data_IF_795940069321
#
_entry.id   IF_795940069321
#
_cell.length_a   1.000
_cell.length_b   1.000
_cell.length_c   1.000
_cell.angle_alpha   90.00
_cell.angle_beta   90.00
_cell.angle_gamma   90.00
#
_symmetry.space_group_name_H-M   'P 1'
#
loop_
_entity.id
_entity.type
_entity.pdbx_description
1 polymer ?
#
# COMPACT_ATOMS: atom_id res chain seq x y z
N UNK A 1 -41.94 -37.13 -66.44
CA UNK A 1 -41.76 -35.98 -65.72
C UNK A 1 -40.24 -36.38 -64.95
N UNK A 2 -39.55 -35.22 -65.45
CA UNK A 2 -38.22 -35.45 -64.76
C UNK A 2 -37.72 -34.71 -63.77
N UNK A 3 -37.37 -35.15 -62.43
CA UNK A 3 -37.43 -34.32 -61.08
C UNK A 3 -36.11 -34.00 -61.31
N UNK A 4 -35.90 -32.27 -60.93
CA UNK A 4 -35.38 -31.87 -60.89
C UNK A 4 -34.24 -32.25 -59.27
N UNK A 5 -33.53 -33.08 -59.15
CA UNK A 5 -32.81 -33.40 -58.14
C UNK A 5 -31.41 -31.76 -57.89
N UNK A 6 -32.37 -31.04 -57.45
CA UNK A 6 -31.33 -29.47 -56.82
C UNK A 6 -30.43 -30.08 -55.73
N UNK A 7 -28.72 -30.57 -56.51
CA UNK A 7 -27.58 -30.36 -56.06
C UNK A 7 -27.66 -29.23 -54.86
N UNK A 8 -28.49 -29.27 -53.98
CA UNK A 8 -27.29 -28.49 -52.62
C UNK A 8 -25.59 -28.71 -52.12
N UNK A 9 -25.15 -27.99 -52.72
CA UNK A 9 -23.56 -28.06 -52.17
C UNK A 9 -23.34 -28.32 -50.91
N UNK A 10 -22.51 -29.06 -50.55
CA UNK A 10 -22.71 -29.47 -48.93
C UNK A 10 -22.06 -28.62 -47.82
N UNK A 11 -22.70 -28.06 -47.21
CA UNK A 11 -22.91 -27.08 -46.35
C UNK A 11 -21.53 -26.96 -45.68
N UNK A 12 -19.87 -26.35 -45.87
CA UNK A 12 -19.04 -26.74 -45.06
C UNK A 12 -19.11 -25.70 -44.16
N UNK A 13 -19.30 -26.80 -42.44
CA UNK A 13 -19.29 -25.95 -41.31
C UNK A 13 -17.86 -25.27 -41.36
N UNK A 14 -18.07 -24.17 -41.93
CA UNK A 14 -16.31 -23.19 -41.80
C UNK A 14 -16.37 -22.49 -40.16
N UNK A 15 -15.51 -22.98 -39.82
CA UNK A 15 -15.51 -22.04 -38.23
C UNK A 15 -15.60 -20.49 -38.37
N UNK A 16 -16.35 -20.41 -39.07
CA UNK A 16 -16.10 -18.83 -39.02
C UNK A 16 -17.29 -18.00 -38.26
N UNK A 17 -18.22 -18.60 -37.75
CA UNK A 17 -18.58 -18.54 -36.17
C UNK A 17 -17.75 -18.22 -35.22
N UNK A 18 -16.92 -19.33 -34.19
CA UNK A 18 -15.68 -19.06 -34.06
C UNK A 18 -14.42 -17.76 -33.88
N UNK A 19 -14.23 -17.76 -35.30
CA UNK A 19 -13.51 -16.87 -35.44
C UNK A 19 -13.69 -15.05 -35.24
N UNK A 20 -15.19 -14.98 -35.74
CA UNK A 20 -15.87 -13.67 -35.49
C UNK A 20 -16.22 -13.80 -34.24
N UNK A 21 -16.39 -14.82 -33.51
CA UNK A 21 -16.63 -14.57 -31.70
C UNK A 21 -15.22 -14.37 -31.32
N UNK A 22 -14.37 -14.97 -31.53
CA UNK A 22 -12.71 -14.68 -31.23
C UNK A 22 -11.89 -13.37 -31.21
N UNK A 23 -12.57 -12.79 -32.49
CA UNK A 23 -12.32 -11.69 -32.92
C UNK A 23 -13.25 -10.13 -32.34
N UNK A 24 -14.28 -10.65 -31.91
CA UNK A 24 -14.59 -9.18 -31.14
C UNK A 24 -14.74 -9.37 -29.62
N UNK A 25 -14.08 -10.94 -29.30
CA UNK A 25 -13.65 -11.02 -27.64
C UNK A 25 -12.55 -10.01 -27.78
N UNK A 26 -11.52 -10.06 -28.19
CA UNK A 26 -10.20 -9.56 -28.44
C UNK A 26 -10.49 -7.97 -28.11
N UNK A 27 -11.34 -6.97 -28.82
CA UNK A 27 -11.54 -6.02 -28.32
C UNK A 27 -12.31 -5.36 -27.56
N UNK A 28 -13.52 -6.58 -26.91
CA UNK A 28 -14.23 -6.60 -25.83
C UNK A 28 -13.67 -6.68 -24.41
N UNK A 29 -12.87 -7.77 -24.88
CA UNK A 29 -11.70 -7.80 -23.31
C UNK A 29 -10.41 -6.43 -23.01
N UNK A 30 -10.40 -6.27 -24.08
CA UNK A 30 -9.24 -4.92 -23.90
C UNK A 30 -10.15 -3.52 -23.53
N UNK A 31 -11.13 -3.20 -23.83
CA UNK A 31 -12.06 -2.45 -23.18
C UNK A 31 -12.48 -2.66 -21.92
N UNK A 32 -12.75 -3.95 -21.40
CA UNK A 32 -13.19 -4.22 -20.57
C UNK A 32 -11.54 -4.25 -19.51
N UNK A 33 -10.06 -4.70 -19.95
CA UNK A 33 -9.10 -4.44 -19.14
C UNK A 33 -9.07 -2.54 -18.58
N UNK A 34 -9.01 -2.21 -20.20
CA UNK A 34 -9.51 -0.41 -19.79
C UNK A 34 -10.04 0.33 -18.60
N UNK A 35 -11.44 -0.58 -19.21
CA UNK A 35 -11.94 0.33 -17.80
C UNK A 35 -11.73 -0.42 -16.57
N UNK A 36 -11.13 -1.57 -16.20
CA UNK A 36 -10.28 -2.05 -14.93
C UNK A 36 -9.48 -1.24 -14.65
N UNK A 37 -8.69 -0.98 -15.54
CA UNK A 37 -7.49 0.22 -15.54
C UNK A 37 -7.50 1.33 -14.84
N UNK A 38 -8.75 2.08 -15.37
CA UNK A 38 -9.18 3.39 -14.97
C UNK A 38 -10.22 3.58 -13.77
N UNK A 39 -10.71 1.84 -13.48
CA UNK A 39 -11.17 2.29 -12.10
C UNK A 39 -10.13 2.39 -11.07
N UNK A 40 -9.47 1.48 -11.07
CA UNK A 40 -7.84 1.65 -10.27
C UNK A 40 -7.14 3.27 -9.94
N UNK A 41 -7.67 3.70 -11.22
CA UNK A 41 -6.43 5.26 -11.66
C UNK A 41 -7.53 6.09 -10.79
N UNK A 42 -9.06 5.91 -10.60
CA UNK A 42 -9.82 7.34 -9.94
C UNK A 42 -10.26 6.86 -9.11
N UNK A 43 -9.85 5.71 -8.42
CA UNK A 43 -10.04 4.93 -7.04
C UNK A 43 -9.33 6.63 -5.97
N UNK A 44 -9.77 7.37 -5.78
CA UNK A 44 -8.92 8.56 -5.06
C UNK A 44 -9.80 8.07 -3.53
N UNK A 45 -8.78 7.61 -2.60
CA UNK A 45 -9.21 7.54 -1.10
C UNK A 45 -10.03 5.90 -1.07
N UNK A 46 -8.89 4.95 -1.08
CA UNK A 46 -8.86 4.25 0.35
C UNK A 46 -7.75 3.26 0.21
N UNK A 47 -7.05 2.39 0.86
CA UNK A 47 -5.76 1.90 0.63
C UNK A 47 -5.73 0.61 0.84
N UNK A 48 -5.49 -0.35 -0.25
CA UNK A 48 -5.37 -1.93 -0.25
C UNK A 48 -6.59 -2.44 -0.65
N UNK A 49 -7.41 -1.90 -0.86
CA UNK A 49 -9.08 -2.65 -1.40
C UNK A 49 -9.14 -2.58 -2.79
N UNK A 50 -8.48 -1.14 -3.54
CA UNK A 50 -8.48 -0.86 -4.76
C UNK A 50 -7.47 -1.96 -5.94
N UNK A 51 -5.84 -2.05 -5.49
CA UNK A 51 -5.45 -2.89 -6.03
C UNK A 51 -5.89 -4.67 -6.46
N UNK A 52 -6.18 -4.82 -4.70
CA UNK A 52 -6.59 -6.19 -5.42
C UNK A 52 -7.90 -6.55 -5.93
N UNK A 53 -8.89 -5.58 -6.14
CA UNK A 53 -9.97 -5.47 -6.97
C UNK A 53 -9.63 -5.24 -8.41
N UNK A 54 -8.65 -4.36 -8.56
CA UNK A 54 -7.89 -4.47 -10.45
C UNK A 54 -7.27 -6.01 -10.31
N UNK A 55 -6.25 -6.51 -9.58
CA UNK A 55 -5.70 -7.51 -9.77
C UNK A 55 -6.86 -8.76 -10.04
N UNK A 56 -7.73 -9.21 -9.42
CA UNK A 56 -8.87 -10.07 -10.30
C UNK A 56 -9.57 -9.84 -11.38
N UNK A 57 -10.02 -8.61 -11.59
CA UNK A 57 -10.93 -8.21 -12.69
C UNK A 57 -9.84 -8.54 -13.71
N UNK A 58 -8.68 -8.02 -13.72
CA UNK A 58 -7.50 -8.27 -14.57
C UNK A 58 -7.21 -9.94 -15.00
N UNK A 59 -7.24 -10.25 -14.38
CA UNK A 59 -6.80 -12.11 -14.14
C UNK A 59 -8.02 -12.44 -14.63
N UNK A 60 -9.21 -12.38 -14.05
CA UNK A 60 -10.49 -13.07 -15.19
C UNK A 60 -10.92 -12.61 -16.24
N UNK A 61 -10.53 -11.08 -16.88
CA UNK A 61 -10.74 -10.88 -18.55
C UNK A 61 -9.48 -11.37 -19.10
N UNK A 62 -8.69 -11.43 -18.56
CA UNK A 62 -7.56 -12.67 -18.95
C UNK A 62 -7.70 -13.82 -19.45
N UNK A 63 -8.49 -14.91 -18.47
CA UNK A 63 -8.90 -16.03 -18.70
C UNK A 63 -10.09 -15.84 -19.73
N UNK A 64 -10.60 -15.33 -19.69
CA UNK A 64 -11.86 -15.35 -20.19
C UNK A 64 -11.70 -15.24 -22.33
N UNK A 65 -10.96 -14.22 -22.09
CA UNK A 65 -10.32 -13.77 -23.41
C UNK A 65 -9.75 -14.87 -24.27
N UNK A 66 -8.54 -15.10 -23.33
CA UNK A 66 -7.49 -16.80 -24.01
C UNK A 66 -8.53 -18.07 -23.91
N UNK A 67 -9.34 -18.42 -22.95
CA UNK A 67 -9.88 -19.54 -22.90
C UNK A 67 -10.56 -19.66 -23.91
N UNK A 68 -11.52 -18.72 -24.48
CA UNK A 68 -12.90 -18.92 -25.26
C UNK A 68 -12.30 -19.77 -26.64
N UNK A 69 -11.18 -18.81 -27.35
CA UNK A 69 -10.32 -19.24 -28.34
C UNK A 69 -9.47 -20.52 -28.38
N UNK A 70 -8.95 -20.80 -26.95
CA UNK A 70 -8.60 -22.25 -26.59
C UNK A 70 -9.65 -23.00 -27.11
N UNK A 71 -10.71 -22.64 -26.11
CA UNK A 71 -11.85 -23.56 -26.52
C UNK A 71 -12.22 -24.33 -27.95
N UNK A 72 -12.38 -23.06 -28.38
CA UNK A 72 -12.61 -22.89 -30.09
C UNK A 72 -11.42 -23.78 -30.81
N UNK A 73 -10.42 -23.72 -30.34
CA UNK A 73 -8.77 -24.76 -30.76
C UNK A 73 -9.53 -25.89 -30.81
N UNK A 74 -9.64 -26.04 -29.37
CA UNK A 74 -10.02 -27.80 -29.03
C UNK A 74 -11.41 -28.92 -29.48
N UNK A 75 -12.51 -27.76 -29.79
CA UNK A 75 -13.72 -28.22 -30.49
C UNK A 75 -13.60 -28.37 -32.36
N UNK A 76 -12.90 -27.24 -32.97
CA UNK A 76 -13.03 -27.67 -34.16
C UNK A 76 -11.72 -28.60 -34.52
N UNK A 77 -10.64 -28.58 -33.22
CA UNK A 77 -9.63 -30.12 -33.78
C UNK A 77 -10.57 -31.57 -33.35
N UNK A 78 -11.37 -31.05 -32.25
CA UNK A 78 -12.41 -32.53 -32.39
C UNK A 78 -13.07 -32.75 -32.94
N UNK A 79 -13.72 -32.01 -34.16
CA UNK A 79 -14.62 -32.04 -34.63
C UNK A 79 -13.70 -32.44 -36.16
N UNK A 80 -12.68 -32.31 -36.52
CA UNK A 80 -11.72 -32.36 -37.61
C UNK A 80 -11.28 -33.82 -37.67
N UNK A 81 -11.17 -34.25 -36.23
CA UNK A 81 -10.72 -35.75 -35.93
C UNK A 81 -11.85 -36.55 -36.29
N UNK A 82 -12.95 -36.06 -36.33
CA UNK A 82 -14.00 -36.76 -36.26
C UNK A 82 -14.56 -36.41 -37.86
N UNK A 83 -14.39 -35.52 -38.96
CA UNK A 83 -14.75 -35.25 -40.09
C UNK A 83 -13.62 -34.18 -40.69
N UNK A 84 -12.97 -35.00 -41.54
CA UNK A 84 -11.84 -34.53 -42.59
C UNK A 84 -11.76 -33.51 -43.52
N UNK A 85 -13.17 -33.14 -43.33
CA UNK A 85 -13.61 -32.04 -44.21
C UNK A 85 -13.72 -30.59 -43.87
N UNK A 86 -13.63 -30.40 -42.42
CA UNK A 86 -13.02 -28.89 -41.54
C UNK A 86 -12.23 -28.76 -42.00
N UNK A 87 -12.21 -27.21 -42.60
CA UNK A 87 -10.77 -26.51 -43.17
C UNK A 87 -10.11 -25.76 -41.69
N UNK A 88 -8.81 -26.11 -42.17
CA UNK A 88 -7.68 -25.69 -40.47
C UNK A 88 -7.61 -24.38 -40.62
N UNK A 89 -8.13 -23.68 -41.29
CA UNK A 89 -8.29 -21.46 -41.12
C UNK A 89 -8.88 -21.61 -39.55
N UNK A 90 -10.01 -22.34 -39.23
CA UNK A 90 -10.64 -21.89 -38.03
C UNK A 90 -9.65 -22.38 -36.79
N UNK A 91 -9.16 -23.42 -36.72
CA UNK A 91 -8.04 -23.57 -35.56
C UNK A 91 -7.17 -22.58 -35.30
N UNK A 92 -6.53 -22.23 -36.93
CA UNK A 92 -5.03 -20.95 -36.50
C UNK A 92 -5.57 -20.03 -36.44
N UNK A 93 -6.06 -19.82 -36.80
CA UNK A 93 -7.01 -18.56 -36.51
C UNK A 93 -7.10 -18.36 -34.61
N UNK A 94 -7.76 -19.14 -34.38
CA UNK A 94 -8.51 -19.23 -33.03
C UNK A 94 -6.86 -19.23 -31.81
N UNK A 95 -6.18 -20.00 -32.70
CA UNK A 95 -4.77 -19.90 -31.93
C UNK A 95 -4.07 -18.58 -32.06
N UNK A 96 -3.96 -18.10 -33.07
CA UNK A 96 -3.55 -16.90 -33.36
C UNK A 96 -4.31 -15.76 -32.23
N UNK A 97 -5.33 -15.62 -32.31
CA UNK A 97 -6.03 -14.78 -31.10
C UNK A 97 -5.84 -15.63 -29.68
N UNK A 98 -5.74 -16.78 -29.40
CA UNK A 98 -5.39 -16.95 -28.05
C UNK A 98 -3.94 -16.40 -27.64
N UNK A 99 -2.97 -16.79 -28.66
CA UNK A 99 -1.57 -15.98 -28.52
C UNK A 99 -1.67 -14.82 -28.12
N UNK A 100 -1.92 -13.99 -29.26
CA UNK A 100 -2.64 -12.02 -28.95
C UNK A 100 -2.83 -11.68 -27.51
N UNK A 101 -4.01 -12.26 -27.62
CA UNK A 101 -4.72 -12.43 -26.08
C UNK A 101 -3.90 -12.82 -24.67
N UNK A 102 -2.89 -14.15 -24.82
CA UNK A 102 -2.10 -14.32 -23.30
C UNK A 102 -0.94 -13.72 -23.83
N UNK A 103 -0.41 -12.85 -24.85
CA UNK A 103 1.01 -12.10 -25.09
C UNK A 103 0.55 -10.55 -24.55
N UNK A 104 -1.11 -10.03 -24.92
CA UNK A 104 -1.27 -8.61 -24.76
C UNK A 104 -1.22 -8.51 -23.40
N UNK A 105 -2.62 -9.58 -22.96
CA UNK A 105 -3.25 -9.50 -21.71
C UNK A 105 -2.59 -9.96 -20.42
N UNK A 106 -1.46 -11.56 -20.83
CA UNK A 106 -0.87 -12.02 -19.83
C UNK A 106 -0.03 -11.59 -19.30
N UNK A 107 1.16 -10.55 -19.86
CA UNK A 107 2.38 -10.13 -19.85
C UNK A 107 2.25 -9.48 -18.04
N UNK A 108 0.99 -7.97 -17.96
CA UNK A 108 0.57 -7.83 -16.66
C UNK A 108 0.46 -8.57 -15.66
N UNK A 109 -0.04 -9.84 -16.08
CA UNK A 109 -0.93 -10.87 -15.38
C UNK A 109 0.06 -11.31 -14.03
N UNK A 110 1.60 -11.84 -15.26
CA UNK A 110 2.60 -12.41 -14.52
C UNK A 110 2.86 -11.70 -13.18
N UNK A 111 3.08 -10.64 -13.61
CA UNK A 111 3.57 -9.47 -12.36
C UNK A 111 2.88 -9.73 -11.42
N UNK A 112 1.71 -9.13 -11.08
CA UNK A 112 0.63 -9.56 -10.51
C UNK A 112 0.69 -10.61 -9.74
N UNK A 113 0.83 -12.10 -10.07
CA UNK A 113 0.89 -13.35 -10.01
C UNK A 113 2.06 -13.42 -8.80
N UNK A 114 3.03 -12.63 -9.07
CA UNK A 114 4.08 -12.92 -8.36
C UNK A 114 3.83 -11.81 -7.05
N UNK A 115 3.53 -10.83 -7.22
CA UNK A 115 3.07 -9.79 -6.05
C UNK A 115 2.32 -10.42 -4.87
N UNK A 116 0.85 -11.35 -5.12
CA UNK A 116 0.00 -11.89 -4.78
C UNK A 116 0.45 -12.84 -4.04
N UNK A 117 1.57 -14.00 -4.53
CA UNK A 117 1.97 -15.02 -4.13
C UNK A 117 2.82 -14.33 -2.61
N UNK A 118 3.80 -13.25 -2.84
CA UNK A 118 5.02 -12.35 -1.99
C UNK A 118 3.94 -11.89 -0.77
N UNK A 119 2.75 -11.46 -1.34
CA UNK A 119 1.41 -10.78 -0.49
C UNK A 119 0.86 -12.27 0.54
N UNK A 120 0.60 -13.06 -0.26
CA UNK A 120 -0.16 -14.45 0.18
C UNK A 120 1.01 -14.93 1.41
N UNK A 121 2.04 -14.94 1.25
CA UNK A 121 3.11 -15.57 1.78
C UNK A 121 3.32 -14.67 2.79
N UNK A 122 3.84 -13.23 3.19
CA UNK A 122 3.82 -12.31 4.02
C UNK A 122 2.14 -12.50 4.79
N UNK A 123 0.64 -12.51 4.43
CA UNK A 123 0.04 -12.69 5.06
C UNK A 123 -0.18 -13.81 6.09
N UNK A 124 0.79 -15.12 5.49
CA UNK A 124 0.66 -16.59 6.26
C UNK A 124 1.53 -16.43 7.10
N UNK A 125 2.60 -15.06 7.32
CA UNK A 125 3.42 -14.97 8.75
C UNK A 125 2.92 -14.62 9.50
N UNK A 126 3.40 -15.15 11.05
CA UNK A 126 2.99 -14.49 12.16
C UNK A 126 3.63 -13.29 12.30
N UNK A 127 3.07 -12.57 13.26
CA UNK A 127 3.16 -10.92 13.80
C UNK A 127 4.67 -11.88 14.61
N UNK A 128 6.06 -10.44 14.40
CA UNK A 128 7.06 -10.47 14.88
C UNK A 128 6.34 -10.39 16.28
N UNK A 129 7.49 -10.88 17.25
CA UNK A 129 7.77 -10.37 18.69
C UNK A 129 7.74 -9.27 19.28
N UNK A 130 8.09 -8.52 18.35
CA UNK A 130 8.06 -6.66 18.34
C UNK A 130 6.87 -6.20 18.11
N UNK A 131 5.83 -6.47 17.61
CA UNK A 131 4.65 -6.04 17.56
C UNK A 131 3.80 -6.59 18.30
N UNK A 132 4.08 -7.44 19.15
CA UNK A 132 3.27 -8.27 19.92
C UNK A 132 3.52 -8.03 21.09
N UNK A 133 4.97 -7.31 21.02
CA UNK A 133 6.17 -7.00 22.31
C UNK A 133 4.84 -6.07 24.29
N UNK A 134 3.72 -5.01 23.34
CA UNK A 134 2.90 -4.82 24.20
C UNK A 134 1.65 -4.48 23.58
N UNK A 135 0.98 -4.44 24.91
CA UNK A 135 -0.28 -3.83 24.86
C UNK A 135 -0.73 -2.66 24.70
N UNK A 136 -1.39 -2.23 24.07
CA UNK A 136 -2.16 -0.50 24.06
C UNK A 136 -2.25 0.19 25.31
N UNK A 137 -2.75 -0.42 26.15
CA UNK A 137 -2.31 0.32 27.42
C UNK A 137 -0.41 0.29 27.79
N UNK A 138 -0.12 -0.48 27.90
CA UNK A 138 1.39 -0.57 28.38
C UNK A 138 1.58 0.55 26.95
N UNK A 139 1.85 0.72 25.85
CA UNK A 139 2.08 1.60 24.87
C UNK A 139 2.21 3.06 25.09
N UNK A 140 0.69 3.42 25.46
CA UNK A 140 0.20 4.77 25.93
C UNK A 140 1.03 5.23 27.06
N UNK A 141 1.21 4.33 28.08
CA UNK A 141 1.43 4.53 29.32
C UNK A 141 3.11 5.07 29.11
N UNK A 142 4.25 3.88 28.46
CA UNK A 142 5.50 3.79 27.99
C UNK A 142 5.87 5.14 27.91
N UNK A 143 4.85 5.43 26.47
CA UNK A 143 5.56 5.92 25.91
C UNK A 143 5.11 7.78 26.52
N UNK A 144 4.10 7.85 27.00
CA UNK A 144 4.11 8.95 28.00
C UNK A 144 5.10 8.89 28.69
N UNK A 145 5.43 8.08 29.66
CA UNK A 145 6.52 7.74 30.51
C UNK A 145 8.05 8.43 29.97
N UNK A 146 8.20 8.27 29.21
CA UNK A 146 9.51 8.95 28.23
C UNK A 146 9.47 9.96 27.65
N UNK A 147 8.29 10.77 27.13
CA UNK A 147 8.06 11.45 26.47
C UNK A 147 8.44 12.89 28.01
N UNK A 148 7.50 12.57 29.07
CA UNK A 148 7.52 13.38 29.77
C UNK A 148 8.96 13.41 30.75
N UNK A 149 9.91 12.79 30.76
CA UNK A 149 11.02 12.45 31.32
C UNK A 149 11.57 13.23 30.33
N UNK A 150 11.51 13.21 28.97
CA UNK A 150 12.40 14.01 28.22
C UNK A 150 11.86 15.72 28.51
N UNK A 151 11.02 16.10 28.70
CA UNK A 151 10.29 17.08 28.80
C UNK A 151 11.11 18.00 30.38
N UNK A 152 10.88 16.90 30.80
CA UNK A 152 11.17 17.55 32.25
C UNK A 152 13.03 17.80 32.39
N UNK A 153 13.64 16.69 31.49
CA UNK A 153 14.84 17.39 31.42
C UNK A 153 15.29 18.10 30.62
N UNK A 154 14.82 18.73 29.69
CA UNK A 154 14.24 20.16 29.50
C UNK A 154 14.67 21.01 30.21
N UNK A 155 14.02 20.90 31.43
CA UNK A 155 13.79 21.47 32.57
C UNK A 155 12.30 22.51 32.65
N UNK A 156 11.52 21.79 31.75
CA UNK A 156 10.34 22.67 31.43
C UNK A 156 9.44 21.32 32.27
N UNK A 157 7.65 21.89 32.33
CA UNK A 157 7.01 21.47 33.05
C UNK A 157 5.42 20.65 32.03
N UNK A 158 5.28 19.51 31.95
CA UNK A 158 4.01 18.66 31.17
C UNK A 158 2.77 19.52 31.63
N UNK A 159 1.52 19.97 30.73
CA UNK A 159 0.60 20.38 31.21
C UNK A 159 -0.06 19.64 29.84
N UNK A 160 -1.56 19.27 30.11
CA UNK A 160 -2.03 18.24 29.37
C UNK A 160 -2.34 19.08 28.01
N UNK A 161 -2.94 20.08 28.43
CA UNK A 161 -3.21 21.40 26.98
C UNK A 161 -1.85 21.40 25.98
N UNK A 162 -0.66 20.95 26.01
CA UNK A 162 0.52 21.10 25.44
C UNK A 162 0.91 19.87 24.86
N UNK A 163 0.02 19.02 25.33
CA UNK A 163 0.59 17.47 24.60
C UNK A 163 -0.54 17.26 23.92
N UNK A 164 -0.05 16.50 22.93
CA UNK A 164 -0.80 15.69 21.66
C UNK A 164 -0.45 14.15 21.12
N UNK A 165 -1.42 13.76 21.58
CA UNK A 165 -1.59 11.83 21.61
C UNK A 165 -2.31 11.97 20.31
N UNK A 166 -1.54 10.82 19.45
CA UNK A 166 -2.05 10.44 17.57
C UNK A 166 -1.69 8.96 17.96
N UNK A 167 -2.90 8.37 17.42
CA UNK A 167 -2.60 7.07 16.91
C UNK A 167 -2.86 6.79 15.13
N UNK A 168 -1.78 6.39 14.70
CA UNK A 168 -2.01 6.42 13.26
C UNK A 168 -2.19 4.52 12.86
N UNK A 169 -2.83 4.50 11.18
CA UNK A 169 -2.56 2.86 10.98
C UNK A 169 -1.71 2.71 10.61
N UNK A 170 -0.97 1.87 10.53
CA UNK A 170 0.37 1.40 9.88
C UNK A 170 0.27 -0.11 9.73
N UNK A 171 1.13 -0.45 8.74
CA UNK A 171 0.79 -1.59 8.22
C UNK A 171 2.27 -2.47 8.66
N UNK A 172 1.56 -3.89 9.79
CA UNK A 172 2.84 -5.05 10.10
C UNK A 172 3.47 -5.19 9.17
N UNK A 173 3.85 -6.82 9.67
CA UNK A 173 5.16 -7.46 8.88
C UNK A 173 4.52 -8.10 8.02
N UNK A 174 3.03 -8.54 8.86
CA UNK A 174 2.58 -9.50 7.73
C UNK A 174 1.20 -9.15 7.13
N UNK A 175 1.30 -7.59 6.94
CA UNK A 175 0.35 -6.76 5.93
C UNK A 175 -1.31 -6.74 7.05
N UNK A 176 -1.35 -6.98 8.08
CA UNK A 176 -2.31 -6.57 8.58
C UNK A 176 -2.17 -5.32 9.53
N UNK A 177 -3.57 -4.74 9.36
CA UNK A 177 -3.53 -3.30 10.18
C UNK A 177 -3.20 -3.30 11.63
N UNK A 178 -2.04 -2.46 12.22
CA UNK A 178 -1.40 -2.01 13.33
C UNK A 178 -1.61 -0.90 14.10
N UNK A 179 -1.53 -0.46 14.96
CA UNK A 179 -1.33 1.25 15.33
C UNK A 179 -0.06 1.25 15.91
N UNK A 180 0.35 2.63 14.76
CA UNK A 180 1.33 3.72 15.84
C UNK A 180 0.69 4.56 16.69
N UNK A 181 2.18 4.87 17.81
CA UNK A 181 1.62 6.09 18.88
C UNK A 181 2.83 6.79 18.82
N UNK A 182 2.16 7.98 18.56
CA UNK A 182 2.69 9.08 18.72
C UNK A 182 1.98 10.32 19.73
N UNK A 183 3.66 10.19 20.37
CA UNK A 183 3.21 11.55 21.69
C UNK A 183 3.89 12.03 20.95
N UNK A 184 3.20 13.75 21.38
CA UNK A 184 4.33 14.85 20.90
C UNK A 184 3.78 16.32 22.47
N UNK A 185 4.88 17.03 22.69
CA UNK A 185 4.94 17.90 23.57
C UNK A 185 4.98 19.27 22.54
N UNK A 186 4.49 20.45 22.77
CA UNK A 186 4.96 21.23 22.23
C UNK A 186 4.62 22.74 22.99
N UNK A 187 5.40 23.31 23.08
CA UNK A 187 4.92 24.86 23.60
C UNK A 187 5.07 26.07 22.51
N UNK A 188 4.44 26.16 22.52
CA UNK A 188 4.06 27.61 20.58
C UNK A 188 4.91 28.75 21.59
N UNK A 189 5.73 29.36 20.48
CA UNK A 189 6.65 30.36 20.69
C UNK A 189 5.19 31.87 20.86
N UNK A 190 4.27 31.59 20.09
CA UNK A 190 3.69 32.32 20.25
C UNK A 190 2.13 32.00 20.73
N UNK A 191 1.64 32.24 21.29
CA UNK A 191 0.24 31.68 22.12
C UNK A 191 -1.35 32.43 20.79
N UNK A 192 -1.30 33.48 20.37
CA UNK A 192 -2.17 34.04 19.32
C UNK A 192 -2.37 33.78 18.18
N UNK A 193 -1.11 32.55 17.69
CA UNK A 193 -1.50 31.45 16.39
C UNK A 193 -1.02 32.56 15.22
N UNK A 194 -0.59 33.55 15.77
CA UNK A 194 -0.14 34.20 13.98
C UNK A 194 1.03 33.86 13.61
N UNK A 195 1.39 33.94 12.13
CA UNK A 195 2.04 33.29 11.54
C UNK A 195 3.58 34.04 11.81
N UNK A 196 4.16 33.36 12.60
CA UNK A 196 6.23 34.09 12.76
C UNK A 196 6.54 34.30 11.25
N UNK A 197 7.62 35.98 11.61
CA UNK A 197 7.77 36.32 10.17
C UNK A 197 9.48 35.31 10.67
N UNK A 198 10.12 35.32 9.34
CA UNK A 198 11.09 35.03 9.02
C UNK A 198 12.38 35.26 9.85
N UNK A 199 12.43 36.77 10.31
CA UNK A 199 12.95 37.41 10.84
C UNK A 199 12.92 37.42 12.81
N UNK A 200 11.11 37.18 13.08
CA UNK A 200 11.16 36.65 14.31
C UNK A 200 11.80 35.02 14.56
N UNK A 201 11.53 33.76 13.87
CA UNK A 201 12.15 32.66 13.34
C UNK A 201 14.25 32.46 13.40
N UNK A 202 14.46 33.24 13.04
CA UNK A 202 15.99 33.53 12.91
C UNK A 202 16.32 34.35 14.53
N UNK A 203 15.77 35.35 15.23
CA UNK A 203 15.45 35.87 16.45
C UNK A 203 15.55 34.85 17.40
N UNK A 204 14.47 33.66 17.60
CA UNK A 204 14.40 33.09 18.09
C UNK A 204 15.13 31.79 18.29
N UNK A 205 16.58 31.65 17.46
CA UNK A 205 17.24 30.87 17.32
C UNK A 205 18.61 30.88 18.00
N UNK A 206 18.72 29.40 18.92
CA UNK A 206 19.68 29.30 19.94
C UNK A 206 21.11 28.97 19.03
N UNK A 207 22.18 29.74 20.08
CA UNK A 207 23.35 29.34 19.60
C UNK A 207 23.54 27.68 19.43
N UNK A 208 24.52 27.13 18.80
CA UNK A 208 24.73 25.36 18.61
C UNK A 208 25.29 25.13 20.17
N UNK A 209 25.82 25.83 20.57
CA UNK A 209 26.33 25.11 21.92
C UNK A 209 25.30 25.27 23.77
N UNK A 210 24.68 26.06 23.46
CA UNK A 210 23.41 26.42 24.02
C UNK A 210 22.43 25.46 23.72
N UNK A 211 21.87 25.21 22.65
CA UNK A 211 20.82 24.01 22.61
C UNK A 211 21.80 23.14 22.74
N UNK A 212 23.03 22.08 22.29
CA UNK A 212 23.58 21.15 22.61
C UNK A 212 23.44 21.34 24.24
N UNK A 213 23.95 22.00 25.35
CA UNK A 213 24.00 22.25 26.67
C UNK A 213 22.02 22.13 27.23
N UNK A 214 21.05 22.35 26.52
CA UNK A 214 19.62 22.12 26.87
C UNK A 214 19.57 20.62 26.27
N UNK A 215 19.91 20.07 25.78
CA UNK A 215 19.22 18.82 25.27
C UNK A 215 20.40 18.24 25.32
N UNK A 216 21.44 18.03 25.78
CA UNK A 216 22.15 16.90 26.31
C UNK A 216 21.46 15.70 27.29
N UNK A 217 20.73 16.63 28.54
CA UNK A 217 19.81 15.67 28.98
C UNK A 217 18.97 14.72 28.54
N UNK A 218 18.42 15.44 27.64
CA UNK A 218 17.24 14.92 26.78
C UNK A 218 17.52 13.65 26.05
N UNK A 219 19.03 13.92 24.91
CA UNK A 219 19.49 12.73 24.86
C UNK A 219 20.06 11.88 25.84
N UNK A 220 20.44 11.83 26.92
CA UNK A 220 20.51 10.80 27.84
C UNK A 220 19.09 10.39 27.87
N UNK A 221 18.16 10.92 27.93
CA UNK A 221 16.72 10.38 28.61
C UNK A 221 16.41 9.11 27.09
N UNK A 222 16.54 9.60 26.11
CA UNK A 222 16.63 8.91 24.63
C UNK A 222 17.56 7.39 24.86
N UNK A 223 18.38 7.78 24.57
CA UNK A 223 19.58 6.78 25.09
C UNK A 223 19.08 5.56 26.07
N UNK A 224 18.66 6.09 27.05
CA UNK A 224 18.16 5.22 28.22
C UNK A 224 16.61 4.26 28.13
N UNK A 225 16.17 4.91 27.01
CA UNK A 225 15.20 4.46 26.60
C UNK A 225 15.53 3.15 25.50
N UNK A 226 16.70 3.31 24.52
CA UNK A 226 17.01 2.36 23.91
C UNK A 226 17.23 3.00 22.18
N UNK A 227 16.70 4.26 22.56
CA UNK A 227 17.14 5.09 21.09
C UNK A 227 18.74 5.59 20.96
N UNK A 228 19.12 5.28 18.94
CA UNK A 228 20.39 5.78 19.07
C UNK A 228 20.36 7.03 18.07
N UNK A 229 21.49 8.25 18.52
CA UNK A 229 21.81 8.94 17.84
C UNK A 229 21.83 9.21 16.56
N UNK A 230 20.69 10.04 15.43
CA UNK A 230 20.88 9.67 13.83
C UNK A 230 20.66 11.53 13.64
N UNK A 231 20.76 11.40 12.17
CA UNK A 231 20.73 12.93 11.55
C UNK A 231 19.80 13.57 11.89
N UNK A 232 19.61 14.73 12.50
CA UNK A 232 18.86 15.55 12.75
C UNK A 232 17.67 15.91 11.87
N UNK A 233 17.56 16.00 10.81
CA UNK A 233 16.41 16.18 9.63
C UNK A 233 15.64 16.99 9.89
N UNK A 234 16.08 18.28 10.41
CA UNK A 234 15.65 19.51 10.38
C UNK A 234 14.95 19.98 11.84
N UNK A 235 15.32 18.77 12.88
CA UNK A 235 15.37 19.18 14.26
C UNK A 235 16.92 19.27 14.97
N UNK A 236 16.81 19.44 16.26
CA UNK A 236 18.16 19.76 17.07
C UNK A 236 18.53 18.53 17.28
N UNK A 237 17.77 17.15 18.06
CA UNK A 237 18.31 16.15 17.92
C UNK A 237 17.06 15.23 17.04
N UNK A 238 17.44 13.96 16.50
CA UNK A 238 16.77 13.21 16.20
C UNK A 238 17.40 11.66 16.94
N UNK A 239 16.92 10.83 17.19
CA UNK A 239 17.31 9.59 17.57
C UNK A 239 16.14 8.51 17.06
N UNK A 240 17.06 7.44 16.77
CA UNK A 240 16.19 6.32 16.11
C UNK A 240 16.25 4.66 17.17
N UNK A 241 15.11 4.61 16.92
CA UNK A 241 15.39 2.81 17.86
C UNK A 241 15.08 1.67 16.91
N UNK A 242 15.56 0.48 17.26
CA UNK A 242 14.90 -0.71 16.90
C UNK A 242 14.15 -1.43 17.32
N UNK A 243 13.57 -1.14 18.30
CA UNK A 243 12.85 -2.09 19.42
C UNK A 243 11.31 -1.36 19.41
N UNK A 244 10.87 -1.41 20.87
CA UNK A 244 9.09 -0.65 20.34
C UNK A 244 9.31 1.14 19.97
N UNK A 245 10.20 1.57 20.56
CA UNK A 245 10.62 3.32 19.92
C UNK A 245 11.17 3.22 19.02
N UNK A 246 10.23 3.66 17.84
CA UNK A 246 10.77 3.58 16.32
C UNK A 246 11.81 5.09 15.99
N UNK A 247 11.15 5.98 16.79
CA UNK A 247 11.53 7.79 16.63
C UNK A 247 11.49 8.45 17.71
N UNK A 248 12.23 9.35 18.16
CA UNK A 248 12.40 10.51 18.69
C UNK A 248 13.08 11.69 18.34
N UNK A 249 12.63 12.33 18.38
CA UNK A 249 12.97 14.23 17.73
C UNK A 249 12.65 15.40 19.22
N UNK A 250 13.53 16.25 19.47
CA UNK A 250 13.59 17.03 20.27
C UNK A 250 13.85 18.20 19.23
N UNK A 251 13.15 19.68 19.69
CA UNK A 251 14.07 21.29 19.63
C UNK A 251 13.76 21.72 20.69
N UNK A 252 14.83 22.90 20.62
CA UNK A 252 14.57 24.06 21.24
C UNK A 252 15.00 25.46 20.49
N UNK A 253 14.25 26.03 21.35
CA UNK A 253 14.69 27.58 20.36
C UNK A 253 14.60 28.68 22.25
N UNK A 254 14.74 29.53 21.88
CA UNK A 254 14.50 30.54 22.84
C UNK A 254 13.37 30.75 23.91
N UNK A 255 12.44 30.62 22.76
CA UNK A 255 11.11 30.98 23.56
C UNK A 255 10.09 29.51 23.09
N UNK A 256 10.34 28.59 22.11
CA UNK A 256 9.34 27.30 22.43
C UNK A 256 10.14 26.11 22.92
N UNK A 257 9.74 24.90 23.12
CA UNK A 257 10.42 24.18 22.73
C UNK A 257 9.68 22.70 22.26
N UNK A 258 9.85 21.70 21.76
CA UNK A 258 9.08 20.48 21.22
C UNK A 258 9.69 19.18 21.27
N UNK A 259 8.90 18.01 21.82
CA UNK A 259 9.28 16.69 22.38
C UNK A 259 8.32 15.67 21.45
N UNK A 260 8.92 15.13 20.23
CA UNK A 260 8.25 13.63 20.00
C UNK A 260 9.12 12.68 19.85
N UNK A 261 7.95 11.74 20.47
CA UNK A 261 8.24 10.42 20.87
C UNK A 261 7.36 9.69 20.06
N UNK A 262 7.46 8.74 19.24
CA UNK A 262 6.93 7.90 18.13
C UNK A 262 7.11 5.90 18.30
N UNK A 263 6.32 5.41 18.96
CA UNK A 263 6.40 3.57 18.41
C UNK A 263 6.62 3.22 17.36
N UNK A 264 7.11 1.81 17.25
CA UNK A 264 6.98 1.47 15.83
C UNK A 264 5.32 0.28 15.78
N UNK A 265 5.56 0.45 15.01
CA UNK A 265 4.11 -0.71 14.49
C UNK A 265 3.28 -1.52 15.84
N UNK A 266 3.17 -1.53 16.57
CA UNK A 266 1.92 -2.86 17.60
C UNK A 266 1.14 -3.52 17.03
N UNK A 267 0.77 -4.26 16.98
CA UNK A 267 -0.74 -5.35 16.74
C UNK A 267 -1.64 -4.95 17.86
N UNK A 268 -2.80 -4.75 17.47
CA UNK A 268 -3.82 -3.98 18.71
C UNK A 268 -4.18 -2.64 18.48
N UNK A 269 -4.71 -1.81 19.27
CA UNK A 269 -4.78 -0.46 19.22
C UNK A 269 -6.16 -0.28 18.13
N UNK A 270 -6.38 1.11 18.24
CA UNK A 270 -7.90 1.90 17.33
C UNK A 270 -7.33 2.26 16.10
N UNK A 271 -6.38 1.83 15.45
CA UNK A 271 -6.01 2.49 14.34
C UNK A 271 -5.56 4.09 14.00
N UNK A 272 -6.57 4.34 13.66
CA UNK A 272 -6.80 6.41 12.98
C UNK A 272 -7.43 6.70 14.00
N UNK A 273 -6.93 7.76 15.13
CA UNK A 273 -7.60 8.20 16.37
C UNK A 273 -6.50 9.67 16.64
N UNK A 274 -7.58 10.74 16.89
CA UNK A 274 -7.43 11.62 17.58
C UNK A 274 -7.68 11.45 18.92
N UNK A 275 -7.23 11.83 19.93
CA UNK A 275 -7.42 12.46 21.23
C UNK A 275 -8.06 13.45 21.35
N UNK A 276 -8.73 13.89 21.08
CA UNK A 276 -9.59 15.39 21.20
C UNK A 276 -10.16 15.29 22.33
N UNK A 277 -9.32 15.85 23.50
CA UNK A 277 -9.68 16.23 24.89
C UNK A 277 -9.88 17.83 24.54
#
# INVERSE_FOLDING_TARGET
MVDDSAWSPPKRRNGIGWIVLSGLLLPAGWIAWLLVALAGYNGVDSSNRSLSAQTIGDVVVTVVCAGVPLTGVVVLLMQRRRDRSVTLVGPVACAVFAVLAAGTLGYPTTGAAKSWAADAERRAQPLTELETSMTQTEAEQELAGVGERAVRALGEDVRSQDVVQVTLECPLSNLQEGTQYMWRWSVPSDPEGEPQTDAERQADQLPADEVERRLAPVREVLREAGLRDADPSGWDIRALGDDWLAEANASVTRASGDVMVETTCLAGGPGNGYDDE
#
